data_IF_512685521130
#
_entry.id   IF_512685521130
#
_cell.length_a   1.000
_cell.length_b   1.000
_cell.length_c   1.000
_cell.angle_alpha   90.00
_cell.angle_beta   90.00
_cell.angle_gamma   90.00
#
_symmetry.space_group_name_H-M   'P 1'
#
loop_
_entity.id
_entity.type
_entity.pdbx_description
1 polymer ?
#
# COMPACT_ATOMS: atom_id res chain seq x y z
N UNK A 1 -30.82 -12.14 -0.92
CA UNK A 1 -29.75 -11.53 -0.74
C UNK A 1 -29.06 -10.59 0.18
N UNK A 2 -29.71 -9.95 1.02
CA UNK A 2 -29.82 -9.03 2.37
C UNK A 2 -29.35 -9.83 3.06
N UNK A 3 -29.84 -11.18 3.09
CA UNK A 3 -29.05 -11.80 4.77
C UNK A 3 -28.12 -12.64 4.57
N UNK A 4 -27.68 -12.67 3.24
CA UNK A 4 -26.10 -12.96 2.67
C UNK A 4 -25.51 -12.69 3.31
N UNK A 5 -25.69 -11.25 2.60
CA UNK A 5 -24.61 -10.34 2.53
C UNK A 5 -24.33 -9.73 3.91
N UNK A 6 -25.23 -9.59 5.00
CA UNK A 6 -25.40 -9.21 6.21
C UNK A 6 -24.49 -10.45 6.59
N UNK A 7 -24.43 -11.76 6.79
CA UNK A 7 -24.07 -13.09 7.36
C UNK A 7 -21.98 -12.70 6.74
N UNK A 8 -22.27 -12.65 5.72
CA UNK A 8 -20.84 -12.02 5.02
C UNK A 8 -20.07 -11.29 5.71
N UNK A 9 -20.44 -10.13 6.19
CA UNK A 9 -20.33 -8.89 6.58
C UNK A 9 -19.82 -9.16 8.10
N UNK A 10 -20.73 -9.54 8.75
CA UNK A 10 -20.46 -10.25 10.07
C UNK A 10 -19.32 -11.05 10.26
N UNK A 11 -19.32 -12.51 9.53
CA UNK A 11 -18.09 -12.96 9.31
C UNK A 11 -16.65 -12.47 9.34
N UNK A 12 -16.42 -11.03 8.33
CA UNK A 12 -15.55 -10.39 7.99
C UNK A 12 -15.42 -9.53 9.31
N UNK A 13 -15.97 -8.94 9.78
CA UNK A 13 -16.29 -8.18 11.23
C UNK A 13 -15.38 -9.23 11.95
N UNK A 14 -15.79 -10.03 12.47
CA UNK A 14 -15.25 -11.35 13.60
C UNK A 14 -13.95 -11.50 13.32
N UNK A 15 -13.65 -11.69 12.29
CA UNK A 15 -11.99 -11.92 11.77
C UNK A 15 -10.93 -10.53 12.64
N UNK A 16 -11.70 -9.37 12.66
CA UNK A 16 -11.09 -8.47 13.17
C UNK A 16 -10.91 -8.49 14.75
N UNK A 17 -11.51 -9.20 15.55
CA UNK A 17 -12.27 -9.82 17.08
C UNK A 17 -10.95 -10.36 17.17
N UNK A 18 -10.57 -11.54 16.26
CA UNK A 18 -9.69 -12.58 17.10
C UNK A 18 -7.99 -12.05 17.06
N UNK A 19 -7.63 -12.54 18.34
CA UNK A 19 -6.31 -12.18 19.02
C UNK A 19 -5.17 -13.09 18.20
N UNK A 20 -5.39 -14.29 17.73
CA UNK A 20 -4.48 -14.89 17.04
C UNK A 20 -4.57 -15.63 15.94
N UNK A 21 -3.94 -16.06 14.99
CA UNK A 21 -3.91 -16.57 14.01
C UNK A 21 -4.27 -17.89 13.79
N UNK A 22 -4.93 -18.15 13.08
CA UNK A 22 -5.84 -19.51 13.33
C UNK A 22 -4.73 -20.57 12.27
N UNK A 23 -4.58 -21.61 12.51
CA UNK A 23 -3.76 -22.60 11.87
C UNK A 23 -4.55 -22.54 10.53
N UNK A 24 -3.94 -22.17 9.17
CA UNK A 24 -4.13 -22.41 7.68
C UNK A 24 -4.22 -23.22 6.92
N UNK A 25 -5.03 -24.14 7.53
CA UNK A 25 -6.15 -25.06 7.01
C UNK A 25 -7.16 -24.92 7.67
N UNK A 26 -7.66 -24.04 8.53
CA UNK A 26 -8.63 -24.30 8.91
C UNK A 26 -9.32 -22.71 8.20
N UNK A 27 -8.87 -22.24 7.64
CA UNK A 27 -8.80 -20.92 7.09
C UNK A 27 -10.30 -21.25 5.52
N UNK A 28 -9.13 -22.62 4.97
CA UNK A 28 -9.74 -23.35 3.88
C UNK A 28 -10.78 -24.20 3.67
N UNK A 29 -10.68 -24.21 4.84
CA UNK A 29 -12.48 -25.37 5.45
C UNK A 29 -13.13 -24.16 5.31
N UNK A 30 -13.24 -23.58 6.29
CA UNK A 30 -14.01 -22.28 6.21
C UNK A 30 -14.83 -21.59 4.59
N UNK A 31 -13.51 -21.27 3.86
CA UNK A 31 -13.84 -21.18 2.05
C UNK A 31 -14.26 -21.91 1.56
N UNK A 32 -14.55 -23.23 1.61
CA UNK A 32 -15.06 -24.58 1.20
C UNK A 32 -16.83 -24.04 1.47
N UNK A 33 -17.43 -23.62 2.36
CA UNK A 33 -18.38 -23.63 3.12
C UNK A 33 -19.61 -22.46 2.21
N UNK A 34 -18.59 -21.89 1.06
CA UNK A 34 -19.22 -20.85 0.30
C UNK A 34 -20.02 -21.75 -0.71
N UNK A 35 -19.72 -23.08 -1.01
CA UNK A 35 -20.64 -23.88 -1.91
C UNK A 35 -21.49 -24.38 -1.16
N UNK A 36 -21.79 -24.45 0.14
CA UNK A 36 -22.83 -24.78 0.97
C UNK A 36 -24.02 -23.72 1.08
N UNK A 37 -23.49 -22.60 0.47
CA UNK A 37 -24.71 -21.26 0.70
C UNK A 37 -25.91 -22.04 -0.96
N UNK A 38 -25.33 -22.34 -1.62
CA UNK A 38 -25.91 -22.83 -2.98
C UNK A 38 -27.19 -23.47 -2.54
N UNK A 39 -26.76 -24.81 -1.53
CA UNK A 39 -27.08 -26.11 -1.50
C UNK A 39 -27.90 -26.01 -0.42
N UNK A 40 -27.83 -25.61 0.69
CA UNK A 40 -28.42 -25.13 1.73
C UNK A 40 -29.36 -24.40 2.34
N UNK A 41 -30.43 -23.97 1.75
CA UNK A 41 -31.48 -22.45 1.60
C UNK A 41 -31.67 -22.12 3.25
N UNK A 42 -31.85 -23.25 3.96
CA UNK A 42 -32.25 -22.81 5.29
C UNK A 42 -31.10 -22.28 6.37
N UNK A 43 -29.98 -22.36 5.93
CA UNK A 43 -28.58 -21.79 6.52
C UNK A 43 -28.37 -20.53 6.09
N UNK A 44 -28.29 -20.74 5.00
CA UNK A 44 -27.50 -19.23 4.21
C UNK A 44 -27.07 -17.84 4.70
N UNK A 45 -27.47 -17.89 5.88
CA UNK A 45 -26.88 -16.64 7.30
C UNK A 45 -25.54 -17.55 7.46
N UNK A 46 -25.46 -18.38 8.34
CA UNK A 46 -24.73 -19.42 8.62
C UNK A 46 -23.30 -19.10 7.56
N UNK A 47 -23.64 -20.15 6.86
CA UNK A 47 -22.78 -20.27 5.84
C UNK A 47 -22.31 -19.10 5.32
N UNK A 48 -23.37 -18.00 5.02
CA UNK A 48 -22.24 -16.77 4.81
C UNK A 48 -21.43 -16.07 5.55
N UNK A 49 -21.44 -16.48 6.79
CA UNK A 49 -21.08 -16.05 7.91
C UNK A 49 -19.23 -16.86 7.87
N UNK A 50 -19.90 -17.96 7.93
CA UNK A 50 -18.50 -18.82 7.46
C UNK A 50 -17.62 -18.54 6.46
N UNK A 51 -18.11 -18.60 5.42
CA UNK A 51 -17.57 -17.88 4.18
C UNK A 51 -17.05 -16.63 4.12
N UNK A 52 -17.43 -15.77 4.82
CA UNK A 52 -16.92 -14.20 4.98
C UNK A 52 -15.52 -14.28 5.87
N UNK A 53 -15.81 -15.23 6.81
CA UNK A 53 -14.90 -15.32 7.96
C UNK A 53 -13.41 -15.93 7.34
N UNK A 54 -14.01 -17.15 6.48
CA UNK A 54 -13.05 -17.52 5.68
C UNK A 54 -12.10 -16.87 4.79
N UNK A 55 -12.60 -16.40 4.29
CA UNK A 55 -12.30 -14.99 3.27
C UNK A 55 -11.28 -14.49 3.64
N UNK A 56 -12.09 -13.57 4.94
CA UNK A 56 -11.09 -12.33 5.64
C UNK A 56 -9.78 -13.33 6.11
N UNK A 57 -10.26 -14.49 6.16
CA UNK A 57 -8.95 -15.43 7.22
C UNK A 57 -7.88 -15.65 6.45
N UNK A 58 -7.80 -16.20 5.28
CA UNK A 58 -7.45 -16.58 3.80
C UNK A 58 -6.47 -15.36 3.64
N UNK A 59 -7.34 -14.13 3.23
CA UNK A 59 -6.89 -12.84 3.08
C UNK A 59 -5.62 -12.70 4.20
N UNK A 60 -6.11 -12.69 5.17
CA UNK A 60 -5.28 -12.56 6.34
C UNK A 60 -3.63 -13.31 6.58
N UNK A 61 -3.77 -14.16 6.17
CA UNK A 61 -2.78 -15.29 6.29
C UNK A 61 -1.98 -15.40 5.31
N UNK A 62 -2.21 -14.73 3.61
CA UNK A 62 -1.35 -14.13 2.52
C UNK A 62 -0.72 -13.01 3.13
N UNK A 63 -1.46 -12.14 3.56
CA UNK A 63 -0.37 -11.02 3.79
C UNK A 63 0.58 -11.49 5.24
N UNK A 64 0.25 -12.07 6.25
CA UNK A 64 0.82 -12.63 7.55
C UNK A 64 1.86 -13.41 7.26
N UNK A 65 2.15 -14.27 6.07
CA UNK A 65 2.91 -15.61 5.69
C UNK A 65 3.89 -14.74 4.78
N UNK A 66 4.00 -12.97 4.60
CA UNK A 66 4.97 -12.63 3.46
C UNK A 66 5.68 -11.89 4.72
N UNK A 67 5.36 -11.98 6.11
CA UNK A 67 6.32 -11.19 7.08
C UNK A 67 7.99 -11.52 7.73
N UNK A 68 8.70 -10.60 7.45
CA UNK A 68 10.03 -10.97 7.78
C UNK A 68 10.26 -11.38 8.49
N UNK A 69 10.82 -12.75 8.49
CA UNK A 69 11.59 -13.48 9.34
C UNK A 69 12.24 -12.96 10.47
N UNK A 70 11.82 -14.12 11.76
CA UNK A 70 12.46 -12.85 12.72
C UNK A 70 13.68 -13.26 13.26
N UNK A 71 15.01 -14.23 12.33
CA UNK A 71 16.09 -13.79 12.45
C UNK A 71 16.81 -12.80 11.41
N UNK A 72 16.11 -12.30 10.78
CA UNK A 72 16.31 -11.45 9.97
C UNK A 72 16.10 -9.82 10.33
N UNK A 73 15.51 -9.64 11.83
CA UNK A 73 15.08 -8.62 12.33
C UNK A 73 16.06 -7.61 12.84
N UNK A 74 16.48 -6.14 12.71
CA UNK A 74 17.71 -5.81 12.73
C UNK A 74 18.90 -5.97 12.30
N UNK A 75 19.41 -7.02 11.15
CA UNK A 75 20.30 -7.05 10.48
C UNK A 75 20.54 -6.57 9.74
N UNK A 76 21.96 -5.94 9.26
CA UNK A 76 21.72 -5.00 7.92
C UNK A 76 21.71 -6.31 6.76
N UNK A 77 20.95 -6.60 5.71
CA UNK A 77 20.57 -6.45 4.94
C UNK A 77 21.19 -6.31 3.39
N UNK A 78 21.69 -6.66 1.98
CA UNK A 78 21.92 -6.35 0.94
C UNK A 78 20.67 -6.65 0.31
N UNK A 79 20.05 -5.88 -0.42
CA UNK A 79 18.78 -6.21 -1.01
C UNK A 79 18.83 -5.39 -2.31
N UNK A 80 18.50 -6.55 -3.38
CA UNK A 80 17.89 -5.71 -4.65
C UNK A 80 16.05 -5.25 -4.72
N UNK A 81 15.59 -4.57 -4.82
CA UNK A 81 14.71 -4.10 -4.92
C UNK A 81 14.21 -3.29 -5.87
N UNK A 82 12.76 -3.02 -6.12
CA UNK A 82 12.06 -2.46 -7.16
C UNK A 82 10.63 -1.15 -6.45
N UNK A 83 11.20 0.12 -6.79
CA UNK A 83 11.06 1.40 -5.39
C UNK A 83 9.23 1.36 -6.59
N UNK A 84 7.98 1.30 -5.79
CA UNK A 84 6.98 1.40 -5.79
C UNK A 84 6.13 3.00 -5.46
N UNK A 85 5.57 3.34 -6.16
CA UNK A 85 4.60 4.45 -5.16
C UNK A 85 5.09 6.08 -5.43
N UNK A 86 4.95 7.16 -5.00
CA UNK A 86 6.00 8.17 -5.55
C UNK A 86 6.78 8.09 -4.30
N UNK A 87 8.42 8.57 -3.82
CA UNK A 87 9.13 8.80 -3.14
C UNK A 87 8.37 9.74 -2.41
N UNK A 88 8.52 9.88 -0.69
CA UNK A 88 7.88 11.29 -0.31
C UNK A 88 9.56 11.38 0.42
N UNK A 89 9.66 13.18 0.01
CA UNK A 89 10.71 13.83 0.08
C UNK A 89 10.81 14.77 1.42
N UNK A 90 11.03 14.36 2.94
CA UNK A 90 11.64 15.31 3.44
C UNK A 90 12.28 15.82 3.44
N UNK A 91 13.28 17.22 4.44
CA UNK A 91 14.38 18.09 4.83
C UNK A 91 15.44 17.13 4.84
N UNK A 92 15.52 15.86 5.11
CA UNK A 92 16.66 15.04 5.96
C UNK A 92 16.59 13.28 5.65
N UNK A 93 15.37 12.95 4.68
CA UNK A 93 14.82 11.87 4.82
C UNK A 93 14.15 11.61 3.53
N UNK A 94 14.39 10.41 3.01
CA UNK A 94 13.53 10.45 1.73
C UNK A 94 13.10 8.79 2.28
N UNK A 95 11.39 9.16 2.18
CA UNK A 95 11.20 7.80 2.17
C UNK A 95 10.36 6.83 1.13
N UNK A 96 10.01 5.98 1.09
CA UNK A 96 9.67 5.17 -0.01
C UNK A 96 9.21 3.66 -0.07
N UNK A 97 7.99 3.42 -0.67
CA UNK A 97 8.20 1.73 -1.11
C UNK A 97 9.09 1.39 -1.76
N UNK A 98 8.85 -0.22 -1.39
CA UNK A 98 9.90 -1.06 -2.28
C UNK A 98 9.21 -2.17 -2.62
N UNK A 99 9.56 -3.34 -3.36
CA UNK A 99 9.11 -4.73 -3.24
C UNK A 99 10.66 -5.13 -3.29
N UNK A 100 10.89 -6.04 -2.85
CA UNK A 100 12.52 -6.59 -2.72
C UNK A 100 12.15 -7.87 -3.61
N UNK A 101 12.96 -7.95 -4.61
CA UNK A 101 13.16 -9.36 -5.97
C UNK A 101 14.31 -9.97 -4.93
N UNK A 102 14.93 -9.30 -4.07
CA UNK A 102 16.17 -10.49 -3.91
C UNK A 102 17.02 -9.74 -2.58
N UNK A 103 17.46 -10.83 -1.56
CA UNK A 103 17.87 -10.48 0.00
C UNK A 103 19.12 -11.21 0.60
N UNK A 104 19.53 -10.79 0.34
CA UNK A 104 21.62 -11.54 0.98
C UNK A 104 21.86 -11.04 2.27
N UNK A 105 21.96 -11.58 3.45
CA UNK A 105 22.55 -11.14 4.76
C UNK A 105 24.30 -10.46 4.24
N UNK A 106 24.59 -9.58 4.74
CA UNK A 106 25.64 -9.10 5.15
C UNK A 106 26.35 -10.16 5.71
N UNK A 107 25.92 -10.28 6.84
CA UNK A 107 26.64 -10.61 8.10
C UNK A 107 26.78 -12.27 7.78
N UNK A 108 28.03 -12.97 7.68
CA UNK A 108 28.27 -14.16 7.24
C UNK A 108 27.62 -15.36 7.98
N UNK A 109 27.05 -15.24 9.43
CA UNK A 109 26.66 -15.88 10.34
C UNK A 109 25.18 -16.52 9.77
N UNK A 110 24.82 -16.10 9.04
CA UNK A 110 23.78 -16.32 8.35
C UNK A 110 23.76 -16.73 6.68
N UNK A 111 23.23 -18.32 7.13
CA UNK A 111 23.38 -18.71 5.04
C UNK A 111 22.38 -18.12 4.05
N UNK A 112 23.24 -17.48 3.11
CA UNK A 112 22.21 -17.16 2.37
C UNK A 112 20.73 -17.62 1.40
N UNK A 113 20.98 -19.43 2.29
CA UNK A 113 19.60 -20.54 1.62
C UNK A 113 18.95 -20.33 2.89
N UNK A 114 19.10 -19.30 3.98
CA UNK A 114 18.21 -19.91 4.75
C UNK A 114 16.67 -18.89 4.71
N UNK A 115 17.25 -17.49 3.51
CA UNK A 115 16.16 -16.58 3.14
C UNK A 115 15.19 -17.65 1.99
N UNK A 116 14.67 -18.23 2.39
CA UNK A 116 12.92 -18.74 1.60
C UNK A 116 12.03 -18.14 1.04
N UNK A 117 11.89 -16.72 2.29
CA UNK A 117 10.42 -15.85 2.24
C UNK A 117 10.70 -14.76 1.78
N UNK A 118 10.47 -13.79 1.00
CA UNK A 118 10.99 -11.96 0.60
C UNK A 118 9.57 -11.80 1.03
N UNK A 119 9.56 -10.56 1.83
CA UNK A 119 8.71 -9.79 2.29
C UNK A 119 7.72 -9.22 1.41
N UNK A 120 6.30 -8.85 1.47
CA UNK A 120 6.05 -8.38 0.23
C UNK A 120 6.18 -6.78 -0.07
N UNK A 121 5.32 -5.67 0.69
CA UNK A 121 5.83 -4.45 -0.06
C UNK A 121 6.79 -3.85 1.56
N UNK A 122 7.60 -3.37 1.14
CA UNK A 122 8.98 -2.92 2.21
C UNK A 122 8.56 -1.29 2.55
N UNK A 123 8.76 -0.78 3.56
CA UNK A 123 8.63 0.65 4.02
C UNK A 123 9.69 1.27 4.27
N UNK A 124 10.87 2.10 3.10
CA UNK A 124 11.84 2.63 3.85
C UNK A 124 12.25 3.59 4.29
N UNK A 125 12.99 4.44 5.14
CA UNK A 125 13.60 5.56 4.99
C UNK A 125 15.01 5.66 4.53
N UNK A 126 15.35 6.63 4.16
CA UNK A 126 16.92 6.68 3.74
C UNK A 126 17.17 8.06 4.09
N UNK A 127 18.21 8.23 5.10
CA UNK A 127 18.45 9.51 6.13
C UNK A 127 19.57 10.19 5.10
N UNK A 128 19.65 11.09 5.21
CA UNK A 128 20.91 12.17 4.57
C UNK A 128 21.22 11.51 3.44
N UNK A 129 21.90 12.32 2.61
CA UNK A 129 22.50 12.14 1.42
C UNK A 129 21.79 11.14 0.33
N UNK A 130 20.93 11.21 0.30
CA UNK A 130 19.80 10.43 -0.47
C UNK A 130 19.67 10.96 -2.00
N UNK A 131 20.14 9.89 -3.00
CA UNK A 131 20.12 10.16 -4.40
C UNK A 131 18.66 10.43 -4.68
N UNK A 132 18.17 11.10 -5.93
CA UNK A 132 16.87 11.37 -6.11
C UNK A 132 16.17 9.44 -7.12
N UNK A 133 15.41 9.12 -6.56
CA UNK A 133 14.54 8.14 -6.86
C UNK A 133 13.14 8.18 -7.56
N UNK A 134 12.89 7.27 -8.60
CA UNK A 134 12.10 7.32 -9.31
C UNK A 134 10.95 5.82 -9.33
N UNK A 135 9.69 6.21 -8.64
CA UNK A 135 8.88 4.96 -9.51
C UNK A 135 9.28 3.54 -10.08
N UNK A 136 9.37 2.54 -10.12
CA UNK A 136 10.18 1.54 -11.13
C UNK A 136 11.34 1.08 -11.33
N UNK A 137 12.22 2.20 -10.21
CA UNK A 137 13.68 2.24 -10.88
C UNK A 137 14.16 0.33 -9.93
N UNK A 138 15.32 -0.02 -10.07
CA UNK A 138 15.87 -1.38 -9.32
C UNK A 138 16.97 -0.23 -8.54
N UNK A 139 17.31 -0.76 -7.36
CA UNK A 139 18.15 -0.26 -6.57
C UNK A 139 18.67 -1.66 -5.80
N UNK A 140 20.03 -1.46 -5.68
CA UNK A 140 20.94 -2.61 -4.56
C UNK A 140 21.25 -1.88 -3.33
N UNK A 141 20.25 -2.09 -2.41
CA UNK A 141 20.63 -1.18 -1.13
C UNK A 141 20.79 -2.13 0.23
N UNK A 142 22.22 -1.19 1.19
CA UNK A 142 22.00 -2.30 2.28
C UNK A 142 21.18 -0.98 3.07
N UNK A 143 20.04 -2.76 3.67
CA UNK A 143 18.97 -1.88 4.43
C UNK A 143 18.96 -2.38 5.88
N UNK A 144 18.25 -2.02 6.94
CA UNK A 144 18.09 -3.09 8.06
C UNK A 144 16.78 -3.02 8.23
N UNK A 145 16.05 -3.66 8.19
CA UNK A 145 14.24 -4.24 8.33
C UNK A 145 14.33 -4.75 9.65
N UNK A 146 12.99 -4.41 9.79
CA UNK A 146 12.35 -4.72 11.57
C UNK A 146 10.73 -4.88 10.67
N UNK A 147 10.38 -5.58 11.93
CA UNK A 147 9.15 -6.19 11.79
C UNK A 147 7.90 -5.24 12.03
N UNK A 148 6.93 -5.50 11.12
CA UNK A 148 5.89 -4.24 11.70
C UNK A 148 5.79 -3.91 13.07
N UNK A 149 5.37 -3.66 13.88
CA UNK A 149 5.21 -3.26 15.48
C UNK A 149 4.59 -1.94 15.51
N UNK A 150 3.64 -2.14 16.31
CA UNK A 150 2.62 -0.80 16.67
C UNK A 150 2.93 -0.66 18.25
N UNK A 151 2.77 0.73 18.61
CA UNK A 151 2.67 0.75 19.98
C UNK A 151 1.08 0.82 20.24
N UNK A 152 0.78 -0.36 21.13
CA UNK A 152 -0.61 -0.51 21.85
C UNK A 152 -0.75 0.66 22.35
N UNK A 153 -1.12 1.61 22.25
CA UNK A 153 -1.52 2.93 22.84
C UNK A 153 -3.37 3.14 22.68
N UNK A 154 -4.10 2.70 23.72
CA UNK A 154 -5.70 2.93 24.00
C UNK A 154 -5.91 4.07 23.13
N UNK A 155 -7.28 4.22 21.86
CA UNK A 155 -7.43 5.75 21.83
C UNK A 155 -6.77 5.60 20.78
N UNK A 156 -5.29 5.41 20.82
CA UNK A 156 -4.30 5.92 19.42
C UNK A 156 -4.49 5.51 18.20
N UNK A 157 -3.60 6.01 17.54
CA UNK A 157 -3.32 5.67 15.88
C UNK A 157 -2.55 4.07 16.05
N UNK A 158 -3.81 2.95 15.76
CA UNK A 158 -3.07 1.55 15.35
C UNK A 158 -2.28 1.66 14.17
N UNK A 159 -0.74 2.20 14.35
CA UNK A 159 -0.02 1.59 13.64
C UNK A 159 0.27 0.48 12.73
N UNK A 160 0.65 -0.79 13.22
CA UNK A 160 0.52 -2.01 12.90
C UNK A 160 -0.70 -2.47 12.05
N UNK A 161 -2.01 -2.03 12.13
CA UNK A 161 -3.07 -2.03 11.45
C UNK A 161 -3.07 -1.40 10.17
N UNK A 162 -2.58 -0.34 10.46
CA UNK A 162 -2.37 0.84 9.17
C UNK A 162 -1.08 -0.13 7.80
N UNK A 163 -0.10 -0.47 8.62
CA UNK A 163 0.66 -1.05 7.99
C UNK A 163 0.43 -2.19 7.03
N UNK A 164 -0.87 -3.06 8.16
CA UNK A 164 -1.49 -4.28 7.44
C UNK A 164 -2.03 -3.88 6.17
N UNK A 165 -3.05 -2.63 6.32
CA UNK A 165 -3.84 -2.31 5.72
C UNK A 165 -3.11 -1.86 4.44
N UNK A 166 -1.83 -1.41 4.09
CA UNK A 166 -1.14 -1.03 3.39
C UNK A 166 -0.51 -2.47 2.49
N UNK A 167 -0.14 -3.74 3.23
CA UNK A 167 0.02 -4.41 2.78
C UNK A 167 1.85 -4.20 3.07
N UNK A 168 2.20 -3.85 3.91
CA UNK A 168 3.66 -3.70 4.65
C UNK A 168 4.09 -4.22 5.11
N UNK A 169 4.68 -5.20 4.70
CA UNK A 169 5.28 -6.66 5.41
C UNK A 169 6.65 -6.02 6.26
N UNK A 170 7.59 -5.07 5.97
CA UNK A 170 8.44 -5.03 7.01
C UNK A 170 8.67 -3.41 6.89
N UNK A 171 9.48 -2.66 7.77
CA UNK A 171 9.92 -1.39 7.80
C UNK A 171 11.33 -1.61 7.89
N UNK A 172 11.81 -0.60 7.89
CA UNK A 172 13.38 -0.13 7.82
C UNK A 172 13.88 1.03 7.10
N UNK A 173 15.35 0.91 7.14
CA UNK A 173 16.23 2.01 7.03
C UNK A 173 17.27 1.58 5.86
N UNK A 174 17.82 2.68 4.78
CA UNK A 174 19.47 2.58 4.15
C UNK A 174 20.36 2.91 5.23
N UNK A 175 21.27 1.84 5.37
CA UNK A 175 22.11 2.41 5.70
C UNK A 175 23.59 2.46 4.86
N UNK A 176 24.29 3.57 5.54
CA UNK A 176 25.20 4.37 4.18
C UNK A 176 26.32 3.15 3.85
N UNK A 177 26.76 2.46 2.59
CA UNK A 177 27.02 2.02 2.35
C UNK A 177 27.80 2.36 1.01
N UNK A 178 28.97 1.62 0.40
CA UNK A 178 29.46 1.75 -0.89
C UNK A 178 28.77 1.17 -1.81
N UNK A 179 28.65 -0.03 -1.50
CA UNK A 179 27.25 -1.63 -1.96
C UNK A 179 26.18 -0.53 -2.55
N UNK A 180 25.86 0.48 -1.54
CA UNK A 180 24.66 1.05 -2.61
C UNK A 180 24.29 1.22 -4.06
N UNK A 181 24.33 1.22 -4.73
CA UNK A 181 23.79 1.99 -6.15
C UNK A 181 22.28 1.67 -7.26
N UNK A 182 22.23 2.14 -7.93
CA UNK A 182 20.81 1.94 -8.69
C UNK A 182 21.26 1.35 -9.60
N UNK A 183 20.98 -0.32 -10.00
CA UNK A 183 21.00 -0.58 -10.75
C UNK A 183 20.37 -0.99 -12.43
N UNK A 184 19.14 -0.37 -12.53
CA UNK A 184 18.23 0.00 -13.46
C UNK A 184 17.27 1.10 -13.52
N UNK A 185 17.13 2.49 -14.50
CA UNK A 185 16.41 3.06 -14.56
C UNK A 185 15.07 3.19 -15.40
N UNK A 186 14.18 3.37 -14.53
CA UNK A 186 12.80 3.25 -15.73
C UNK A 186 12.41 2.27 -16.47
N UNK A 187 12.13 1.25 -15.29
CA UNK A 187 10.90 -0.02 -15.87
C UNK A 187 9.30 1.13 -15.96
N UNK A 188 8.69 0.92 -17.33
CA UNK A 188 7.25 1.30 -17.23
C UNK A 188 6.64 1.42 -15.85
N UNK A 189 6.05 2.60 -15.48
CA UNK A 189 5.03 2.50 -13.98
C UNK A 189 3.82 3.15 -13.93
N UNK A 190 3.13 3.20 -13.36
CA UNK A 190 2.00 4.15 -13.72
C UNK A 190 2.15 5.03 -12.76
N UNK A 191 3.01 4.78 -11.31
CA UNK A 191 3.38 6.16 -10.10
C UNK A 191 4.69 6.18 -11.30
N UNK A 192 5.68 6.10 -11.94
CA UNK A 192 6.97 6.51 -13.05
C UNK A 192 6.13 7.66 -13.76
N UNK A 193 4.77 7.85 -14.48
CA UNK A 193 4.14 8.79 -15.16
C UNK A 193 3.45 9.84 -14.08
N UNK A 194 3.01 9.40 -13.21
CA UNK A 194 2.36 10.37 -12.13
C UNK A 194 3.05 11.19 -11.88
N UNK A 195 4.53 10.59 -11.24
CA UNK A 195 5.98 11.47 -10.85
C UNK A 195 6.28 12.40 -12.17
N UNK A 196 6.11 12.00 -12.86
CA UNK A 196 6.55 12.77 -13.97
C UNK A 196 5.66 13.93 -14.20
N UNK A 197 4.66 13.89 -14.77
CA UNK A 197 3.23 14.80 -14.37
C UNK A 197 3.67 16.11 -13.18
N UNK A 198 3.56 15.20 -12.14
CA UNK A 198 3.90 16.21 -10.88
C UNK A 198 4.46 16.76 -11.11
N UNK A 199 6.08 16.82 -11.21
CA UNK A 199 7.10 17.15 -11.95
C UNK A 199 7.07 18.09 -12.65
N UNK A 200 6.14 18.03 -13.96
CA UNK A 200 6.11 19.18 -14.58
C UNK A 200 5.38 19.91 -14.26
N UNK A 201 3.72 19.65 -13.84
CA UNK A 201 2.97 20.95 -13.17
C UNK A 201 3.46 21.66 -12.67
N UNK A 202 4.42 20.80 -11.27
CA UNK A 202 5.20 22.16 -10.17
C UNK A 202 6.05 23.07 -11.75
N UNK A 203 7.01 22.46 -11.89
CA UNK A 203 7.29 23.85 -12.82
C UNK A 203 6.76 24.83 -13.27
N UNK A 204 5.49 24.14 -14.20
CA UNK A 204 4.72 24.94 -14.56
C UNK A 204 3.76 26.19 -13.90
N UNK A 205 3.96 26.01 -12.67
CA UNK A 205 3.11 26.39 -11.49
C UNK A 205 3.85 27.36 -10.52
N UNK A 206 5.31 26.91 -10.32
CA UNK A 206 6.15 28.03 -9.51
C UNK A 206 5.87 29.15 -8.80
N UNK A 207 5.15 29.78 -10.56
CA UNK A 207 5.50 31.49 -9.60
C UNK A 207 3.51 31.82 -9.04
N UNK A 208 2.58 30.51 -9.16
CA UNK A 208 1.40 30.34 -8.42
C UNK A 208 1.25 30.58 -7.00
N UNK A 209 2.11 30.18 -6.48
CA UNK A 209 2.44 29.60 -4.82
C UNK A 209 1.32 28.27 -4.68
N UNK A 210 0.17 27.75 -5.92
CA UNK A 210 -0.32 26.47 -5.88
C UNK A 210 0.21 25.29 -6.33
N UNK A 211 1.95 25.02 -6.77
CA UNK A 211 2.73 24.21 -7.15
C UNK A 211 2.81 22.93 -6.45
N UNK A 212 2.46 23.11 -5.61
CA UNK A 212 2.49 21.97 -4.47
C UNK A 212 0.84 21.35 -4.16
N UNK A 213 -0.11 22.53 -4.73
CA UNK A 213 -1.67 22.01 -4.06
C UNK A 213 -2.43 21.21 -5.27
N UNK A 214 -2.24 21.53 -6.49
CA UNK A 214 -2.40 20.93 -7.69
C UNK A 214 -2.25 19.12 -8.16
N UNK A 215 -0.81 18.95 -7.78
CA UNK A 215 -0.54 17.47 -8.13
C UNK A 215 -0.96 16.61 -6.97
N UNK A 216 -1.70 16.88 -5.76
CA UNK A 216 -2.12 16.44 -5.17
C UNK A 216 -3.33 16.55 -5.26
N UNK A 217 -4.59 17.26 -5.51
CA UNK A 217 -5.23 17.42 -6.00
C UNK A 217 -5.91 16.71 -7.48
N UNK A 218 -5.22 16.60 -8.24
CA UNK A 218 -5.26 15.54 -9.67
C UNK A 218 -4.53 14.53 -9.71
N UNK A 219 -3.33 14.16 -8.94
CA UNK A 219 -2.66 13.17 -8.74
C UNK A 219 -2.72 12.50 -7.69
N UNK A 220 -3.21 12.71 -7.07
CA UNK A 220 -3.38 12.31 -4.97
C UNK A 220 -1.81 12.68 -4.57
N UNK A 221 -0.68 13.28 -5.22
CA UNK A 221 0.45 13.11 -4.43
C UNK A 221 0.53 14.17 -3.42
N UNK A 222 0.46 13.97 -2.44
CA UNK A 222 0.29 14.88 -1.17
C UNK A 222 1.48 15.38 -0.62
N UNK A 223 2.61 14.88 -0.65
CA UNK A 223 3.83 15.13 -0.33
C UNK A 223 4.59 16.15 -1.01
N UNK A 224 3.87 17.12 -2.58
CA UNK A 224 4.14 18.09 -2.83
C UNK A 224 3.91 19.41 -2.10
N UNK A 225 2.66 19.35 -1.24
CA UNK A 225 2.52 20.74 -0.58
C UNK A 225 3.49 20.77 0.88
N UNK A 226 4.17 22.14 0.64
CA UNK A 226 4.99 22.57 1.56
C UNK A 226 4.28 22.65 3.03
N UNK A 227 4.86 21.85 3.53
CA UNK A 227 4.07 22.60 5.70
C UNK A 227 3.83 23.49 6.24
N UNK A 228 4.07 24.60 4.96
CA UNK A 228 3.31 26.10 5.41
C UNK A 228 2.07 26.22 5.03
N UNK A 229 2.20 26.11 3.84
CA UNK A 229 0.83 25.86 2.54
C UNK A 229 -0.19 24.82 3.82
N UNK A 230 0.16 23.66 3.88
CA UNK A 230 -0.71 22.27 4.86
C UNK A 230 -0.98 23.06 6.08
N UNK A 231 -0.03 23.90 7.01
CA UNK A 231 -0.71 24.49 7.87
C UNK A 231 -1.41 25.14 7.75
N UNK A 232 -1.22 26.07 6.58
CA UNK A 232 -2.90 27.16 6.43
C UNK A 232 -4.19 26.34 6.26
N UNK A 233 -3.93 25.29 5.39
CA UNK A 233 -5.50 24.43 4.97
C UNK A 233 -5.72 24.30 6.15
N UNK A 234 -4.95 23.70 7.18
CA UNK A 234 -5.47 22.89 8.79
C UNK A 234 -5.78 24.19 9.19
N UNK A 235 -5.95 25.50 9.35
CA UNK A 235 -6.10 26.61 10.33
C UNK A 235 -7.43 27.05 9.82
N UNK A 236 -7.34 26.78 8.19
CA UNK A 236 -8.69 27.40 7.70
C UNK A 236 -9.72 26.41 7.28
N UNK A 237 -9.46 24.97 7.71
CA UNK A 237 -10.62 24.17 7.62
C UNK A 237 -9.87 23.30 6.79
N UNK A 238 -9.84 23.74 5.48
CA UNK A 238 -9.89 23.26 4.41
C UNK A 238 -9.19 22.40 3.78
N UNK A 239 -8.30 21.20 4.65
CA UNK A 239 -7.94 20.58 4.40
C UNK A 239 -8.27 18.63 3.84
N UNK A 240 -10.08 18.81 4.23
CA UNK A 240 -10.35 18.06 3.59
C UNK A 240 -10.91 18.02 2.08
N UNK A 241 -10.55 19.18 1.74
CA UNK A 241 -10.94 19.23 -0.06
C UNK A 241 -9.87 18.33 -0.38
N UNK A 242 -8.71 18.50 0.16
CA UNK A 242 -7.38 17.99 -0.54
C UNK A 242 -7.44 16.14 -0.14
N UNK A 243 -8.14 15.93 1.01
CA UNK A 243 -8.27 14.72 1.53
C UNK A 243 -9.37 13.87 0.55
N UNK A 244 -10.34 14.22 -0.09
CA UNK A 244 -11.67 14.05 -1.11
C UNK A 244 -11.39 13.87 -2.22
N UNK A 245 -10.54 14.75 -2.76
CA UNK A 245 -10.79 14.99 -4.17
C UNK A 245 -10.20 14.01 -5.10
N UNK A 246 -9.11 13.02 -5.43
CA UNK A 246 -8.70 12.60 -6.25
C UNK A 246 -9.67 10.91 -6.96
N UNK A 247 -9.75 10.04 -5.72
CA UNK A 247 -10.36 9.19 -5.98
C UNK A 247 -11.99 9.61 -6.79
N UNK A 248 -12.92 10.21 -5.95
CA UNK A 248 -14.38 10.78 -5.95
C UNK A 248 -14.05 11.29 -7.31
N UNK A 249 -13.68 12.09 -7.54
CA UNK A 249 -13.42 12.60 -9.67
C UNK A 249 -13.08 11.77 -10.37
N UNK A 250 -12.13 10.97 -9.70
CA UNK A 250 -11.54 9.88 -11.14
C UNK A 250 -13.18 8.98 -11.42
N UNK A 251 -13.82 8.28 -9.70
CA UNK A 251 -15.05 7.90 -9.99
C UNK A 251 -16.48 8.62 -10.62
N UNK A 252 -16.28 9.78 -10.16
CA UNK A 252 -17.56 10.32 -10.76
C UNK A 252 -16.80 10.86 -12.58
N UNK A 253 -16.21 11.40 -13.02
CA UNK A 253 -15.31 11.56 -14.50
C UNK A 253 -15.47 10.18 -15.17
N UNK A 254 -15.25 8.82 -14.61
CA UNK A 254 -15.31 7.79 -15.23
C UNK A 254 -17.18 6.98 -14.83
N UNK A 255 -17.69 7.84 -14.15
CA UNK A 255 -18.93 6.89 -14.61
C UNK A 255 -19.77 8.05 -15.45
N UNK A 256 -19.25 9.08 -15.32
CA UNK A 256 -20.04 10.39 -16.57
C UNK A 256 -19.55 9.61 -17.87
N UNK A 257 -17.98 9.15 -18.37
CA UNK A 257 -18.06 8.96 -19.05
C UNK A 257 -18.14 7.52 -19.98
N UNK A 258 -19.08 6.45 -18.87
CA UNK A 258 -19.28 5.13 -19.13
C UNK A 258 -20.77 5.70 -19.54
N UNK A 259 -21.83 6.26 -18.59
CA UNK A 259 -23.12 6.74 -19.06
C UNK A 259 -23.30 7.57 -20.34
N UNK A 260 -21.82 8.57 -20.72
CA UNK A 260 -21.91 8.64 -21.93
C UNK A 260 -21.95 8.38 -23.08
N UNK A 261 -20.88 7.52 -22.67
CA UNK A 261 -20.66 6.54 -24.31
C UNK A 261 -21.24 5.38 -24.29
N UNK A 262 -22.07 4.49 -23.27
CA UNK A 262 -23.60 3.97 -23.86
C UNK A 262 -24.71 4.75 -23.98
N UNK A 263 -24.88 6.19 -23.21
CA UNK A 263 -26.36 6.81 -23.85
C UNK A 263 -25.57 7.13 -25.42
N UNK A 264 -24.26 7.44 -25.85
CA UNK A 264 -24.30 7.42 -27.45
C UNK A 264 -24.42 6.58 -28.17
N UNK A 265 -23.76 5.16 -28.09
CA UNK A 265 -23.93 3.99 -28.25
C UNK A 265 -25.65 3.56 -28.74
N UNK A 266 -26.38 4.24 -28.14
CA UNK A 266 -27.62 3.69 -28.32
C UNK A 266 -28.41 4.91 -29.05
N UNK A 267 -27.74 5.55 -29.44
CA UNK A 267 -28.53 6.71 -30.16
C UNK A 267 -27.56 6.88 -31.68
N UNK A 268 -27.57 5.78 -32.58
CA UNK A 268 -26.90 5.59 -33.93
C UNK A 268 -26.76 6.87 -35.18
N UNK A 269 -28.27 7.52 -34.83
CA UNK A 269 -28.59 8.54 -35.23
C UNK A 269 -27.63 10.17 -35.22
N UNK A 270 -26.84 9.55 -34.25
CA UNK A 270 -25.83 11.29 -33.83
C UNK A 270 -24.64 11.10 -34.49
N UNK A 271 -24.35 9.80 -35.17
CA UNK A 271 -22.88 9.35 -35.58
C UNK A 271 -22.92 10.00 -37.05
#
# INVERSE_FOLDING_TARGET
MRIVTAGLLLGIIFTLYLPQQLPASIHWVALSFLALIVIFPKGRFVWAFVGGFGLAAVQASMVLSSTLPTELEGVDLMVKLRVVGVPEQYDKKLRFMAIPLSMQPIDVTIKSSDITVLPGKIRLSWYRNFPQMYPGDIWNLTVRLKRPHGFANPGGFDYEKWLFSEHINATGYVRTSTRNQRLETQGFSIDGLRSQLANQMKDFFQQDGASGVLPALLLGIRSTINPEDWKTLIQTGSNHLVAISGLHIGLVAGLSYVLWSTLWSWFPRLC
#
